data_IF_244467490049
#
_entry.id   IF_244467490049
#
_cell.length_a   1.000
_cell.length_b   1.000
_cell.length_c   1.000
_cell.angle_alpha   90.00
_cell.angle_beta   90.00
_cell.angle_gamma   90.00
#
_symmetry.space_group_name_H-M   'P 1'
#
loop_
_entity.id
_entity.type
_entity.pdbx_description
1 polymer ?
#
# COMPACT_ATOMS: atom_id res chain seq x y z
N UNK A 1 13.16 -0.96 3.35
CA UNK A 1 12.22 -0.70 2.58
C UNK A 1 11.09 0.53 3.30
N UNK A 2 10.90 1.20 3.30
CA UNK A 2 10.13 2.32 4.00
C UNK A 2 8.56 2.73 3.21
N UNK A 3 7.49 3.00 4.22
CA UNK A 3 5.83 3.13 3.50
C UNK A 3 6.26 3.73 2.64
N UNK A 4 6.90 5.31 2.36
CA UNK A 4 6.69 6.38 1.74
C UNK A 4 7.24 5.61 0.05
N UNK A 5 8.78 5.04 0.41
CA UNK A 5 9.48 4.37 -0.73
C UNK A 5 8.45 3.39 -1.67
N UNK A 6 7.75 2.83 -1.25
CA UNK A 6 6.27 1.53 -1.32
C UNK A 6 5.85 2.53 -2.10
N UNK A 7 5.22 3.77 -1.65
CA UNK A 7 4.04 4.67 -2.16
C UNK A 7 4.77 5.12 -3.21
N UNK A 8 6.02 5.81 -3.16
CA UNK A 8 6.22 6.49 -4.55
C UNK A 8 6.70 5.36 -5.48
N UNK A 9 7.21 4.70 -5.29
CA UNK A 9 7.47 3.19 -6.41
C UNK A 9 6.33 2.92 -6.68
N UNK A 10 5.45 2.72 -6.23
CA UNK A 10 3.94 1.74 -6.74
C UNK A 10 3.70 2.96 -7.23
N UNK A 11 2.67 3.71 -7.03
CA UNK A 11 2.09 4.92 -7.53
C UNK A 11 2.85 5.30 -9.09
N UNK A 12 3.92 5.45 -9.16
CA UNK A 12 5.13 5.09 -10.69
C UNK A 12 4.36 4.48 -11.25
N UNK A 13 4.48 2.95 -10.54
CA UNK A 13 4.09 2.17 -11.99
C UNK A 13 2.68 1.89 -12.49
N UNK A 14 1.66 2.05 -11.33
CA UNK A 14 0.10 2.06 -11.13
C UNK A 14 0.39 3.37 -12.83
N UNK A 15 0.71 4.30 -12.80
CA UNK A 15 0.44 5.67 -13.71
C UNK A 15 1.73 4.97 -14.89
N UNK A 16 2.93 4.45 -14.91
CA UNK A 16 3.71 3.87 -16.54
C UNK A 16 2.92 3.19 -16.80
N UNK A 17 1.77 2.28 -16.26
CA UNK A 17 0.94 1.30 -17.03
C UNK A 17 -0.63 1.39 -17.21
N UNK A 18 -0.41 3.11 -17.56
CA UNK A 18 -2.15 3.84 -17.98
C UNK A 18 -3.01 3.61 -16.63
N UNK A 19 -3.13 3.25 -15.55
CA UNK A 19 -3.70 3.21 -14.53
C UNK A 19 -4.02 4.22 -13.82
N UNK A 20 -4.79 4.14 -13.12
CA UNK A 20 -5.14 5.45 -12.20
C UNK A 20 -5.38 5.09 -10.61
N UNK A 21 -4.66 5.54 -9.38
CA UNK A 21 -5.25 5.23 -8.40
C UNK A 21 -6.43 6.17 -8.08
N UNK A 22 -7.04 5.39 -7.21
CA UNK A 22 -8.34 5.87 -6.90
C UNK A 22 -8.68 6.04 -5.29
N UNK A 23 -7.42 5.78 -4.83
CA UNK A 23 -7.67 6.59 -3.47
C UNK A 23 -6.96 7.86 -3.72
N UNK A 24 -8.07 8.57 -2.49
CA UNK A 24 -8.27 10.09 -2.74
C UNK A 24 -6.49 10.52 -2.32
N UNK A 25 -6.17 9.83 -1.21
CA UNK A 25 -4.67 10.44 -1.18
C UNK A 25 -3.37 9.88 -1.90
N UNK A 26 -3.76 8.55 -2.77
CA UNK A 26 -3.09 7.59 -3.39
C UNK A 26 -2.47 6.42 -2.53
N UNK A 27 -3.14 6.26 -1.23
CA UNK A 27 -2.49 5.22 -0.56
C UNK A 27 -2.31 3.95 -1.03
N UNK A 28 -1.97 3.14 -0.74
CA UNK A 28 -1.78 1.85 -0.93
C UNK A 28 -2.36 0.55 -0.25
N UNK A 29 -2.83 0.93 1.23
CA UNK A 29 -2.54 0.01 2.38
C UNK A 29 -2.39 1.00 3.43
N UNK A 30 -1.99 0.24 4.58
CA UNK A 30 -1.89 0.55 5.84
C UNK A 30 -1.63 -0.89 7.03
N UNK A 31 -0.86 -0.54 7.90
CA UNK A 31 -0.66 -1.29 9.26
C UNK A 31 -1.83 -1.98 9.74
N UNK A 32 -2.08 -3.37 10.48
CA UNK A 32 -3.05 -3.31 10.67
C UNK A 32 -3.42 -3.09 12.25
N UNK A 33 -4.01 -2.52 12.96
CA UNK A 33 -4.10 -1.65 14.08
C UNK A 33 -5.38 -2.15 14.99
N UNK A 34 -5.49 -1.98 16.27
CA UNK A 34 -6.47 -2.36 16.94
C UNK A 34 -7.42 -0.80 17.28
N UNK A 35 -6.80 0.23 17.57
CA UNK A 35 -6.92 1.56 17.34
C UNK A 35 -7.06 1.70 15.59
N UNK A 36 -8.02 2.28 15.07
CA UNK A 36 -7.90 2.28 13.62
C UNK A 36 -7.03 4.21 13.13
N UNK A 37 -7.16 5.02 14.75
CA UNK A 37 -6.47 6.32 14.47
C UNK A 37 -5.01 6.37 14.78
N UNK A 38 -4.64 4.68 15.06
CA UNK A 38 -2.99 4.62 14.63
C UNK A 38 -2.21 4.19 13.91
N UNK A 39 -3.31 3.95 13.05
CA UNK A 39 -3.09 2.98 11.62
C UNK A 39 -1.67 4.40 10.50
N UNK A 40 -0.73 3.58 10.10
CA UNK A 40 0.17 4.16 9.46
C UNK A 40 -0.04 3.70 7.97
N UNK A 41 -0.11 4.33 7.16
CA UNK A 41 -0.23 4.54 5.43
C UNK A 41 1.07 4.25 4.59
N UNK A 42 0.65 4.15 3.64
CA UNK A 42 1.72 3.80 2.50
C UNK A 42 1.28 5.41 2.22
N UNK A 43 1.95 6.65 2.13
CA UNK A 43 2.24 7.71 2.12
C UNK A 43 3.43 8.31 1.89
N UNK A 44 3.62 9.68 1.12
CA UNK A 44 4.46 10.68 1.63
C UNK A 44 4.55 11.44 3.01
N UNK A 45 5.88 10.52 3.22
CA UNK A 45 6.50 11.37 4.61
C UNK A 45 6.28 10.40 5.57
N UNK A 46 5.46 9.29 5.32
CA UNK A 46 6.00 7.93 6.40
C UNK A 46 7.02 7.27 6.33
N UNK A 47 8.28 7.87 6.42
CA UNK A 47 9.18 6.51 6.94
C UNK A 47 9.67 5.47 7.47
N UNK A 48 8.17 5.18 7.98
CA UNK A 48 8.42 3.61 9.14
C UNK A 48 9.07 2.51 7.95
N UNK A 49 9.44 1.81 8.48
CA UNK A 49 10.36 0.72 7.36
C UNK A 49 8.56 -0.42 7.77
N UNK A 50 9.03 -1.04 6.85
CA UNK A 50 8.10 -2.31 6.03
C UNK A 50 8.23 -3.49 7.13
N UNK A 51 9.26 -3.46 8.08
CA UNK A 51 9.69 -4.52 9.09
C UNK A 51 9.46 -4.38 10.57
N UNK A 52 8.70 -3.19 10.19
CA UNK A 52 8.95 -2.66 11.90
C UNK A 52 6.97 -2.97 11.90
N UNK A 53 6.20 -3.17 10.88
CA UNK A 53 4.90 -3.58 10.94
C UNK A 53 4.96 -4.73 11.44
N UNK A 54 3.95 -4.68 12.43
CA UNK A 54 3.68 -6.52 12.95
C UNK A 54 2.81 -7.09 11.60
N UNK A 55 2.01 -6.11 11.66
CA UNK A 55 1.13 -6.41 10.15
C UNK A 55 0.66 -5.23 9.24
N UNK A 56 0.76 -5.43 7.85
CA UNK A 56 0.26 -4.33 6.75
C UNK A 56 -0.74 -4.91 5.68
N UNK A 57 -1.60 -4.24 5.29
CA UNK A 57 -2.33 -4.75 3.77
C UNK A 57 -1.69 -3.95 2.61
N UNK A 58 -1.54 -4.56 1.57
CA UNK A 58 -1.02 -3.90 0.08
C UNK A 58 -2.34 -4.44 -0.57
N UNK A 59 -3.10 -3.18 -0.85
CA UNK A 59 -4.41 -3.26 -1.09
C UNK A 59 -4.81 -1.80 -2.41
N UNK A 60 -3.59 -1.68 -3.23
CA UNK A 60 -3.93 -1.02 -4.26
C UNK A 60 -5.19 -0.31 -5.02
N UNK A 61 -6.06 0.16 -4.62
CA UNK A 61 -7.45 0.48 -5.50
C UNK A 61 -7.01 1.45 -6.77
N UNK A 62 -7.21 0.59 -8.04
CA UNK A 62 -6.77 0.86 -9.33
C UNK A 62 -8.05 1.05 -10.26
N UNK A 63 -7.71 1.85 -11.64
CA UNK A 63 -8.83 1.43 -12.71
C UNK A 63 -7.25 1.73 -13.77
N UNK A 64 -7.97 1.11 -15.38
CA UNK A 64 -7.10 1.90 -16.01
C UNK A 64 -7.97 3.19 -16.51
N UNK A 65 -7.12 3.59 -17.31
CA UNK A 65 -6.98 5.64 -17.69
C UNK A 65 -8.29 5.31 -17.83
N UNK A 66 -8.89 4.21 -19.37
CA UNK A 66 -9.74 4.39 -19.99
C UNK A 66 -11.02 3.76 -19.47
N UNK A 67 -10.74 2.84 -18.42
CA UNK A 67 -11.69 2.11 -17.94
C UNK A 67 -12.99 2.49 -17.39
N UNK A 68 -14.00 1.60 -17.20
CA UNK A 68 -15.28 1.92 -16.26
C UNK A 68 -14.83 2.13 -14.81
N UNK A 69 -14.63 0.45 -14.66
CA UNK A 69 -14.29 -0.21 -13.61
C UNK A 69 -12.84 -0.04 -12.75
N UNK A 70 -12.97 0.32 -11.57
CA UNK A 70 -12.13 0.28 -10.69
C UNK A 70 -11.73 -1.55 -10.28
N UNK A 71 -10.79 -1.81 -10.00
CA UNK A 71 -10.38 -2.82 -9.05
C UNK A 71 -9.49 -2.80 -8.13
N UNK A 72 -10.07 -3.42 -6.84
CA UNK A 72 -9.00 -3.60 -5.39
C UNK A 72 -8.84 -4.73 -4.92
N UNK A 73 -7.42 -5.05 -4.59
CA UNK A 73 -6.99 -6.32 -4.31
C UNK A 73 -5.84 -6.21 -3.61
N UNK A 74 -6.99 -6.77 -1.75
CA UNK A 74 -6.57 -6.35 -1.01
C UNK A 74 -5.82 -7.86 -0.44
N UNK A 75 -4.30 -8.01 0.38
CA UNK A 75 -3.87 -8.83 1.08
C UNK A 75 -3.14 -8.35 2.26
N UNK A 76 -2.89 -9.27 2.79
CA UNK A 76 -2.23 -8.95 4.80
C UNK A 76 -0.77 -9.63 4.62
N UNK A 77 0.43 -8.82 4.63
CA UNK A 77 1.61 -9.32 4.77
C UNK A 77 2.54 -9.05 6.09
N UNK A 78 3.56 -10.08 6.92
CA UNK A 78 4.16 -9.48 7.83
C UNK A 78 5.60 -10.23 7.67
N UNK A 79 6.35 -9.68 7.75
CA UNK A 79 7.81 -9.80 8.18
C UNK A 79 7.95 -11.31 9.02
N UNK A 80 8.88 -12.58 8.91
CA UNK A 80 9.12 -13.61 10.05
C UNK A 80 10.73 -13.88 9.28
N UNK A 81 11.33 -13.34 10.56
CA UNK A 81 13.18 -13.79 10.09
C UNK A 81 13.65 -12.79 9.26
N UNK A 82 13.52 -12.02 8.57
CA UNK A 82 13.62 -11.03 7.38
C UNK A 82 13.22 -11.19 6.46
N UNK A 83 12.19 -12.36 6.27
CA UNK A 83 11.30 -13.04 5.24
C UNK A 83 10.04 -12.01 4.90
N UNK A 84 9.18 -11.95 3.90
CA UNK A 84 8.00 -11.42 3.81
C UNK A 84 7.14 -12.80 3.33
N UNK A 85 6.25 -12.91 4.37
CA UNK A 85 4.99 -13.95 4.24
C UNK A 85 3.62 -13.19 3.70
N UNK A 86 2.65 -13.52 3.12
CA UNK A 86 1.16 -13.87 3.24
C UNK A 86 0.30 -14.57 3.94
N UNK A 87 -0.76 -13.60 4.57
CA UNK A 87 -1.93 -14.53 5.42
C UNK A 87 -2.55 -15.05 4.58
#
# INVERSE_FOLDING_TARGET
>A
MTFEEVYLYMNGVIKQLDYINLDFSGNLGHTIEFNKDNRKYFELGNKMQLSEASFFTFEPHIKHTNGEYGFKREDIYYFRNGELFVL
#
